data_IF_033595696859
#
_entry.id   IF_033595696859
#
_cell.length_a   1.000
_cell.length_b   1.000
_cell.length_c   1.000
_cell.angle_alpha   90.00
_cell.angle_beta   90.00
_cell.angle_gamma   90.00
#
_symmetry.space_group_name_H-M   'P 1'
#
loop_
_entity.id
_entity.type
_entity.pdbx_description
1 polymer ?
#
# COMPACT_ATOMS: atom_id res chain seq x y z
N UNK A 1 27.08 -5.12 -9.85
CA UNK A 1 25.92 -5.69 -11.07
C UNK A 1 26.59 -6.07 -12.30
N UNK A 2 25.95 -7.30 -12.59
CA UNK A 2 26.24 -7.60 -14.27
C UNK A 2 25.84 -6.69 -15.16
N UNK A 3 26.40 -5.98 -15.59
CA UNK A 3 25.98 -4.85 -16.68
C UNK A 3 24.78 -5.80 -17.99
N UNK A 4 23.77 -5.47 -18.29
CA UNK A 4 23.14 -6.18 -19.44
C UNK A 4 23.47 -5.65 -20.52
N UNK A 5 23.50 -6.41 -21.33
CA UNK A 5 23.72 -6.15 -22.68
C UNK A 5 22.11 -5.84 -23.58
N UNK A 6 22.21 -4.87 -24.26
CA UNK A 6 21.38 -4.78 -25.27
C UNK A 6 20.36 -6.08 -25.80
N UNK A 7 21.15 -7.09 -25.75
CA UNK A 7 20.38 -8.37 -26.83
C UNK A 7 19.61 -8.90 -25.21
N UNK A 8 19.76 -8.74 -24.05
CA UNK A 8 19.62 -9.27 -23.02
C UNK A 8 18.38 -8.79 -22.31
N UNK A 9 18.12 -7.06 -22.73
CA UNK A 9 16.89 -6.60 -22.71
C UNK A 9 15.96 -6.79 -23.90
N UNK A 10 16.56 -7.00 -24.81
CA UNK A 10 15.17 -7.92 -25.63
C UNK A 10 14.80 -9.17 -25.47
N UNK A 11 15.56 -9.79 -25.11
CA UNK A 11 15.24 -11.25 -24.76
C UNK A 11 13.71 -11.07 -23.40
N UNK A 12 14.42 -9.89 -22.28
CA UNK A 12 13.26 -9.67 -21.30
C UNK A 12 12.18 -9.11 -21.62
N UNK A 13 12.14 -7.84 -22.55
CA UNK A 13 11.20 -7.43 -23.06
C UNK A 13 10.10 -8.59 -24.00
N UNK A 14 10.77 -9.36 -24.65
CA UNK A 14 10.03 -10.18 -25.43
C UNK A 14 9.01 -11.15 -24.18
N UNK A 15 9.78 -12.10 -22.93
CA UNK A 15 9.41 -12.07 -22.16
C UNK A 15 8.42 -11.88 -21.41
N UNK A 16 8.41 -10.47 -20.91
CA UNK A 16 7.73 -9.62 -20.09
C UNK A 16 6.52 -9.72 -19.64
N UNK A 17 5.77 -9.93 -20.49
CA UNK A 17 4.32 -10.49 -19.79
C UNK A 17 3.98 -11.51 -19.74
N UNK A 18 5.24 -12.69 -19.57
CA UNK A 18 5.10 -14.08 -18.93
C UNK A 18 4.21 -15.48 -20.01
N UNK A 19 3.82 -14.81 -21.40
CA UNK A 19 3.69 -15.65 -22.28
C UNK A 19 4.50 -16.76 -22.79
N UNK A 20 4.44 -17.73 -23.27
CA UNK A 20 5.34 -18.89 -23.64
C UNK A 20 5.54 -18.30 -25.01
N UNK A 21 7.31 -18.01 -25.17
CA UNK A 21 7.66 -17.50 -26.72
C UNK A 21 8.69 -18.94 -27.09
N UNK A 22 9.18 -19.15 -27.90
CA UNK A 22 9.64 -19.83 -28.94
C UNK A 22 11.12 -19.58 -28.83
N UNK A 23 11.70 -20.59 -28.21
CA UNK A 23 13.34 -20.29 -28.25
C UNK A 23 14.28 -20.11 -29.56
N UNK A 24 13.26 -20.34 -31.09
CA UNK A 24 13.71 -19.56 -32.41
C UNK A 24 13.43 -18.51 -32.44
N UNK A 25 12.54 -17.96 -31.89
CA UNK A 25 11.86 -16.04 -32.08
C UNK A 25 12.88 -15.63 -30.70
N UNK A 26 12.74 -15.96 -29.76
CA UNK A 26 13.88 -15.22 -29.00
C UNK A 26 15.45 -15.12 -29.35
N UNK A 27 15.75 -16.31 -30.19
CA UNK A 27 17.41 -16.39 -30.44
C UNK A 27 17.37 -15.23 -31.89
N UNK A 28 16.38 -15.21 -32.56
CA UNK A 28 16.51 -13.99 -33.59
C UNK A 28 15.90 -12.95 -32.51
N UNK A 29 15.35 -12.04 -31.93
CA UNK A 29 15.56 -10.95 -31.45
C UNK A 29 16.68 -10.71 -30.58
N UNK A 30 17.40 -11.45 -29.88
CA UNK A 30 18.37 -11.32 -29.68
C UNK A 30 19.90 -11.29 -30.63
N UNK A 31 19.74 -11.75 -31.57
CA UNK A 31 20.60 -11.48 -32.83
C UNK A 31 21.63 -13.15 -32.70
N UNK A 32 20.81 -14.13 -31.91
CA UNK A 32 22.03 -15.60 -32.11
C UNK A 32 21.05 -16.51 -32.28
N UNK A 33 22.17 -17.48 -31.89
CA UNK A 33 21.58 -18.76 -32.15
C UNK A 33 20.91 -19.42 -30.96
N UNK A 34 19.90 -20.53 -31.52
CA UNK A 34 18.66 -20.75 -30.16
C UNK A 34 19.79 -22.05 -28.72
N UNK A 35 20.41 -22.58 -29.24
CA UNK A 35 21.72 -23.34 -28.71
C UNK A 35 22.24 -22.36 -27.79
N UNK A 36 22.10 -20.91 -28.24
CA UNK A 36 23.31 -20.10 -27.21
C UNK A 36 22.38 -19.01 -25.69
N UNK A 37 20.79 -19.28 -26.31
CA UNK A 37 20.07 -18.75 -25.07
C UNK A 37 19.95 -19.25 -23.77
N UNK A 38 20.33 -20.21 -23.80
CA UNK A 38 20.75 -21.48 -22.36
C UNK A 38 21.97 -20.30 -21.56
N UNK A 39 23.22 -20.15 -22.40
CA UNK A 39 24.54 -19.60 -21.82
C UNK A 39 24.11 -18.07 -21.37
N UNK A 40 23.55 -17.43 -22.40
CA UNK A 40 23.33 -16.43 -22.20
C UNK A 40 21.98 -16.12 -20.93
N UNK A 41 21.13 -16.91 -21.17
CA UNK A 41 20.24 -16.71 -19.65
C UNK A 41 21.16 -16.76 -18.71
N UNK A 42 21.83 -17.46 -18.10
CA UNK A 42 22.40 -17.68 -16.86
C UNK A 42 23.82 -16.33 -16.92
N UNK A 43 23.60 -15.51 -17.55
CA UNK A 43 24.26 -13.91 -17.51
C UNK A 43 23.08 -13.07 -16.29
N UNK A 44 21.91 -13.53 -16.67
CA UNK A 44 20.71 -12.77 -16.44
C UNK A 44 20.78 -12.17 -14.09
N UNK A 45 20.41 -11.65 -13.62
CA UNK A 45 20.20 -11.26 -12.02
C UNK A 45 19.51 -12.45 -11.79
N UNK A 46 20.19 -13.12 -10.07
CA UNK A 46 19.49 -14.20 -9.90
C UNK A 46 18.15 -14.28 -9.39
N UNK A 47 17.66 -13.15 -9.38
CA UNK A 47 16.31 -13.52 -9.03
C UNK A 47 15.01 -13.04 -10.25
N UNK A 48 15.89 -12.73 -11.42
CA UNK A 48 15.09 -12.75 -12.84
C UNK A 48 15.54 -14.67 -13.33
N UNK A 49 16.41 -14.82 -13.17
CA UNK A 49 16.92 -16.24 -13.70
C UNK A 49 16.13 -17.54 -12.97
N UNK A 50 15.91 -17.20 -11.82
CA UNK A 50 14.16 -18.07 -11.40
C UNK A 50 13.04 -17.61 -11.81
N UNK A 51 12.93 -17.02 -12.82
CA UNK A 51 11.52 -16.93 -12.71
C UNK A 51 11.00 -17.91 -14.50
N UNK A 52 12.08 -17.73 -14.74
CA UNK A 52 12.12 -18.81 -16.09
C UNK A 52 11.62 -19.99 -16.04
N UNK A 53 10.81 -20.81 -16.97
CA UNK A 53 10.11 -21.89 -17.00
C UNK A 53 10.29 -22.00 -18.11
N UNK A 54 10.83 -23.88 -18.90
CA UNK A 54 11.55 -24.12 -19.66
C UNK A 54 10.30 -25.35 -20.40
N UNK A 55 9.34 -25.38 -21.37
CA UNK A 55 9.19 -26.82 -22.02
C UNK A 55 8.68 -26.98 -23.24
N UNK A 56 8.90 -27.81 -23.99
CA UNK A 56 8.89 -28.17 -25.68
C UNK A 56 9.19 -26.91 -26.54
N UNK A 57 10.81 -26.66 -26.44
CA UNK A 57 11.09 -25.31 -27.22
C UNK A 57 10.10 -24.14 -26.97
N UNK A 58 9.83 -23.85 -25.91
CA UNK A 58 9.06 -22.78 -25.38
C UNK A 58 9.60 -22.07 -23.80
N UNK A 59 10.16 -20.99 -23.75
CA UNK A 59 10.17 -20.40 -22.49
C UNK A 59 9.30 -18.95 -22.07
N UNK A 60 8.94 -18.89 -21.00
CA UNK A 60 8.32 -18.14 -20.46
C UNK A 60 8.57 -17.74 -18.85
N UNK A 61 8.28 -16.41 -18.27
CA UNK A 61 8.08 -16.33 -16.89
C UNK A 61 7.19 -16.81 -15.72
N UNK A 62 6.98 -17.24 -14.59
CA UNK A 62 5.91 -17.79 -14.07
C UNK A 62 5.11 -16.19 -13.36
N UNK A 63 5.64 -14.83 -13.69
CA UNK A 63 5.31 -13.90 -13.14
C UNK A 63 5.84 -13.02 -14.58
N UNK A 64 4.62 -11.75 -14.99
CA UNK A 64 5.33 -10.73 -15.55
C UNK A 64 6.59 -9.81 -14.90
N UNK A 65 7.29 -8.92 -15.88
CA UNK A 65 7.96 -8.01 -15.99
C UNK A 65 7.74 -6.41 -16.48
N UNK A 66 7.90 -5.34 -15.26
CA UNK A 66 8.03 -4.34 -15.67
C UNK A 66 9.20 -4.00 -16.79
N UNK A 67 9.46 -4.69 -18.56
CA UNK A 67 10.61 -4.44 -19.19
C UNK A 67 9.99 -4.33 -20.14
N UNK A 68 11.11 -2.88 -20.94
CA UNK A 68 10.60 -2.39 -22.30
C UNK A 68 11.88 -2.63 -22.68
N UNK A 69 11.56 -2.76 -24.18
CA UNK A 69 12.37 -2.78 -25.57
C UNK A 69 12.65 -1.04 -26.16
N UNK A 70 13.45 -0.28 -26.96
CA UNK A 70 13.21 1.25 -27.17
C UNK A 70 12.59 1.15 -28.51
N UNK A 71 12.38 -0.09 -29.13
CA UNK A 71 11.22 0.27 -30.15
C UNK A 71 9.74 0.43 -29.93
N UNK A 72 9.47 -0.81 -29.05
CA UNK A 72 8.02 -0.88 -28.79
C UNK A 72 7.54 0.36 -28.09
N UNK A 73 8.74 0.85 -27.24
CA UNK A 73 8.54 2.41 -26.44
C UNK A 73 8.24 2.82 -27.02
N UNK A 74 9.03 3.42 -28.27
CA UNK A 74 8.93 4.49 -29.20
C UNK A 74 7.58 4.43 -30.10
N UNK A 75 6.82 3.24 -30.35
CA UNK A 75 6.15 3.08 -30.97
C UNK A 75 4.80 3.55 -30.33
N UNK A 76 4.82 3.22 -28.53
CA UNK A 76 4.27 3.51 -27.70
C UNK A 76 3.76 4.91 -27.46
N UNK A 77 5.37 5.35 -27.59
CA UNK A 77 5.43 6.94 -27.15
C UNK A 77 4.24 7.72 -28.83
N UNK A 78 4.36 7.26 -29.76
CA UNK A 78 3.65 8.06 -31.10
C UNK A 78 2.48 7.85 -30.95
N UNK A 79 1.80 6.33 -30.27
CA UNK A 79 0.67 6.64 -30.37
C UNK A 79 -0.18 7.78 -29.22
N UNK A 80 0.78 7.71 -28.05
CA UNK A 80 0.42 8.29 -27.17
C UNK A 80 0.47 10.42 -26.98
N UNK A 81 1.24 10.16 -28.03
CA UNK A 81 2.03 11.71 -28.32
C UNK A 81 2.80 12.45 -27.57
N UNK A 82 4.04 11.29 -27.06
CA UNK A 82 4.91 11.76 -26.20
C UNK A 82 6.20 11.51 -26.65
N UNK A 83 7.24 11.67 -26.94
CA UNK A 83 8.44 11.53 -27.12
C UNK A 83 9.40 10.48 -26.32
N UNK A 84 9.74 9.66 -26.44
CA UNK A 84 10.03 8.79 -25.27
C UNK A 84 11.55 8.57 -25.46
N UNK A 85 12.78 8.19 -24.23
CA UNK A 85 13.89 8.35 -24.19
C UNK A 85 13.60 6.70 -22.59
N UNK A 86 14.38 5.79 -23.48
CA UNK A 86 14.53 4.40 -22.56
C UNK A 86 16.05 4.30 -22.30
N UNK A 87 16.08 4.28 -20.68
CA UNK A 87 17.13 4.50 -19.84
C UNK A 87 16.73 3.32 -18.90
N UNK A 88 18.15 1.73 -19.45
CA UNK A 88 17.97 0.19 -18.78
C UNK A 88 18.37 0.92 -17.14
N UNK A 89 19.54 1.70 -16.88
CA UNK A 89 19.82 2.02 -15.62
C UNK A 89 20.21 3.46 -15.92
N UNK A 90 19.97 4.47 -14.88
CA UNK A 90 19.94 6.06 -14.21
C UNK A 90 20.13 6.07 -12.92
N UNK A 91 20.61 7.31 -12.74
CA UNK A 91 20.24 7.93 -11.26
C UNK A 91 18.90 7.69 -10.66
N UNK A 92 18.62 8.83 -11.63
CA UNK A 92 16.58 8.63 -11.26
C UNK A 92 16.25 9.69 -12.80
N UNK A 93 14.82 9.00 -13.03
CA UNK A 93 14.26 9.46 -14.01
C UNK A 93 14.12 11.05 -14.15
N UNK A 94 13.63 11.13 -12.85
CA UNK A 94 13.54 12.93 -12.59
C UNK A 94 14.64 13.25 -13.10
N UNK A 95 15.73 13.21 -12.48
CA UNK A 95 17.16 13.91 -13.33
C UNK A 95 17.12 13.89 -14.51
N UNK A 96 16.88 13.26 -15.15
CA UNK A 96 17.41 13.29 -16.87
C UNK A 96 16.13 13.83 -17.44
N UNK A 97 15.06 14.01 -17.09
CA UNK A 97 13.88 15.35 -17.55
C UNK A 97 14.23 16.35 -16.85
N UNK A 98 14.39 16.40 -15.70
CA UNK A 98 15.52 17.84 -15.11
C UNK A 98 16.50 18.43 -16.03
N UNK A 99 17.49 17.89 -16.33
CA UNK A 99 18.41 18.20 -17.38
C UNK A 99 18.23 18.62 -18.40
N UNK A 100 17.01 17.64 -19.53
CA UNK A 100 16.57 17.82 -20.28
C UNK A 100 15.56 19.42 -20.36
N UNK A 101 14.91 19.79 -19.46
CA UNK A 101 13.97 20.99 -19.02
C UNK A 101 14.99 22.04 -18.92
N UNK A 102 15.91 21.91 -18.48
CA UNK A 102 16.85 22.87 -18.09
C UNK A 102 18.19 23.43 -19.62
N UNK A 103 18.00 22.61 -20.22
CA UNK A 103 18.18 22.72 -21.44
C UNK A 103 17.91 23.31 -22.76
N UNK A 104 16.66 22.69 -22.78
CA UNK A 104 15.59 22.69 -23.84
C UNK A 104 14.20 22.29 -23.13
N UNK A 105 14.08 23.36 -22.57
CA UNK A 105 12.49 23.56 -22.01
C UNK A 105 11.02 22.72 -22.75
N UNK A 106 11.33 23.63 -23.93
CA UNK A 106 10.38 23.16 -25.14
C UNK A 106 10.24 21.62 -25.40
N UNK A 107 11.55 20.65 -25.53
CA UNK A 107 11.34 19.56 -25.81
C UNK A 107 11.53 18.74 -24.55
N UNK A 108 11.35 19.44 -23.31
CA UNK A 108 11.24 18.41 -22.05
C UNK A 108 9.76 18.47 -22.09
N UNK A 109 8.57 19.60 -23.19
CA UNK A 109 7.23 18.93 -22.51
C UNK A 109 6.87 17.43 -23.94
N UNK A 110 6.11 17.00 -23.00
CA UNK A 110 6.06 15.61 -23.52
C UNK A 110 6.75 14.77 -23.72
N UNK A 111 8.16 14.75 -23.12
CA UNK A 111 9.03 13.84 -23.22
C UNK A 111 8.92 12.71 -21.85
N UNK A 112 8.98 11.64 -22.09
CA UNK A 112 8.76 10.69 -21.39
C UNK A 112 10.58 9.97 -20.76
N UNK A 113 11.29 10.15 -20.17
CA UNK A 113 12.12 8.99 -19.54
C UNK A 113 11.07 7.86 -19.07
N UNK A 114 11.66 6.40 -19.56
CA UNK A 114 11.27 4.99 -18.86
C UNK A 114 12.17 4.52 -18.60
N UNK A 115 12.80 3.87 -17.16
CA UNK A 115 14.06 3.61 -16.96
C UNK A 115 13.47 1.64 -16.04
N UNK A 116 14.12 1.03 -16.03
CA UNK A 116 13.70 0.04 -15.06
C UNK A 116 14.80 -0.79 -14.08
N UNK A 117 16.27 0.60 -13.90
CA UNK A 117 16.99 0.85 -12.55
C UNK A 117 17.01 1.98 -12.49
N UNK A 118 16.83 2.49 -11.10
CA UNK A 118 17.51 4.01 -10.80
C UNK A 118 17.96 3.77 -9.23
N UNK A 119 19.54 4.09 -9.70
CA UNK A 119 20.46 3.64 -7.85
C UNK A 119 20.38 4.90 -7.43
N UNK A 120 19.87 5.69 -7.39
CA UNK A 120 19.30 7.43 -6.52
C UNK A 120 18.08 7.02 -6.77
N UNK A 121 17.15 6.39 -6.60
CA UNK A 121 15.43 6.54 -6.56
C UNK A 121 14.86 7.48 -5.63
N UNK A 122 14.18 8.31 -5.92
CA UNK A 122 13.93 9.14 -4.22
C UNK A 122 11.94 8.97 -4.83
N UNK A 123 11.84 9.23 -3.43
CA UNK A 123 10.47 9.79 -3.37
C UNK A 123 10.23 11.06 -2.42
N UNK A 124 9.50 11.73 -1.91
CA UNK A 124 9.27 12.95 -1.39
C UNK A 124 10.31 12.91 0.07
N UNK A 125 10.73 13.89 0.04
CA UNK A 125 11.59 14.00 1.55
C UNK A 125 12.75 13.21 1.34
N UNK A 126 13.29 13.16 0.27
CA UNK A 126 14.21 12.43 0.39
C UNK A 126 14.43 10.73 0.81
N UNK A 127 12.92 10.51 0.71
CA UNK A 127 12.89 8.87 1.15
C UNK A 127 13.17 8.14 0.24
N UNK A 128 13.85 6.69 0.14
CA UNK A 128 14.83 6.06 -1.16
C UNK A 128 13.22 5.81 -1.45
N UNK A 129 13.44 5.54 -3.08
CA UNK A 129 12.01 4.51 -4.29
C UNK A 129 13.07 3.13 -3.96
N UNK A 130 12.81 2.11 -3.27
CA UNK A 130 13.45 0.76 -3.48
C UNK A 130 12.25 -0.26 -4.26
N UNK A 131 13.80 -0.83 -5.08
CA UNK A 131 13.00 -1.65 -6.10
C UNK A 131 14.18 -2.42 -6.84
N UNK A 132 13.34 -3.73 -7.43
CA UNK A 132 14.35 -4.44 -8.23
C UNK A 132 13.91 -4.89 -9.80
N UNK A 133 15.21 -4.91 -10.55
CA UNK A 133 14.50 -5.25 -12.25
C UNK A 133 13.13 -5.69 -12.25
N UNK A 134 12.39 -4.92 -12.71
CA UNK A 134 11.21 -5.76 -13.68
C UNK A 134 9.98 -5.82 -12.97
N UNK A 135 9.86 -4.98 -11.40
CA UNK A 135 9.20 -5.18 -9.72
C UNK A 135 8.31 -3.68 -9.85
N UNK A 136 8.93 -2.58 -10.67
CA UNK A 136 8.03 -1.58 -11.18
C UNK A 136 7.99 -0.71 -12.08
N UNK A 137 6.67 -0.20 -12.84
CA UNK A 137 6.91 0.73 -13.47
C UNK A 137 7.09 1.95 -12.96
N UNK A 138 8.45 2.58 -13.53
CA UNK A 138 9.19 3.58 -13.18
C UNK A 138 9.10 4.49 -14.84
N UNK A 139 9.01 5.93 -14.61
CA UNK A 139 9.16 7.06 -15.70
C UNK A 139 8.84 8.41 -15.09
N UNK A 140 8.87 9.05 -15.82
CA UNK A 140 9.50 10.28 -15.57
C UNK A 140 9.26 11.24 -16.60
N UNK A 141 7.91 11.89 -16.73
CA UNK A 141 8.16 13.56 -17.84
C UNK A 141 8.02 14.55 -17.76
N UNK A 142 8.14 15.54 -18.39
CA UNK A 142 8.04 17.02 -18.81
C UNK A 142 6.86 17.31 -18.93
N UNK A 143 6.61 18.43 -18.07
CA UNK A 143 5.50 18.96 -18.68
C UNK A 143 5.46 20.74 -18.80
N UNK A 144 5.59 21.20 -19.64
CA UNK A 144 5.53 22.80 -19.53
C UNK A 144 4.09 23.99 -19.10
N UNK A 145 4.66 24.43 -18.33
CA UNK A 145 3.46 25.46 -17.68
C UNK A 145 3.64 27.29 -18.21
N UNK A 146 2.68 27.56 -18.32
CA UNK A 146 2.72 29.06 -18.91
C UNK A 146 2.34 29.80 -17.33
N UNK A 147 2.30 28.92 -16.59
CA UNK A 147 2.05 29.05 -14.83
C UNK A 147 3.40 29.28 -13.92
N UNK A 148 3.30 30.45 -13.19
CA UNK A 148 4.36 30.20 -11.70
C UNK A 148 4.67 29.34 -11.13
N UNK A 149 5.31 28.91 -10.70
CA UNK A 149 5.58 27.36 -9.77
C UNK A 149 4.41 27.23 -8.44
N UNK A 150 4.26 28.04 -7.79
CA UNK A 150 3.24 28.57 -6.77
C UNK A 150 1.80 28.18 -7.06
N UNK A 151 1.67 28.17 -8.86
CA UNK A 151 0.10 27.62 -8.75
C UNK A 151 -0.08 26.33 -9.04
N UNK A 152 0.63 25.85 -9.29
CA UNK A 152 1.15 24.15 -9.23
C UNK A 152 1.32 23.26 -8.33
N UNK A 153 0.69 23.66 -7.05
CA UNK A 153 0.67 23.06 -5.70
C UNK A 153 -0.64 21.84 -5.83
N UNK A 154 -1.61 21.84 -6.39
CA UNK A 154 -2.39 20.65 -7.10
C UNK A 154 -2.33 19.72 -8.06
N UNK A 155 -0.61 20.11 -8.62
CA UNK A 155 -0.59 19.24 -9.51
C UNK A 155 -0.18 17.54 -9.30
N UNK A 156 0.14 17.45 -7.80
CA UNK A 156 0.17 16.19 -7.57
C UNK A 156 -0.96 15.52 -7.58
N UNK A 157 -1.91 15.66 -6.31
CA UNK A 157 -2.95 15.06 -6.94
C UNK A 157 -3.68 15.17 -8.25
N UNK A 158 -3.63 16.38 -8.95
CA UNK A 158 -4.09 15.77 -10.50
C UNK A 158 -3.51 14.42 -11.29
N UNK A 159 -2.00 14.61 -11.00
CA UNK A 159 -1.07 13.49 -11.67
C UNK A 159 -1.78 11.92 -11.15
N UNK A 160 -1.90 11.94 -9.41
CA UNK A 160 -2.89 11.07 -9.17
C UNK A 160 -3.96 10.65 -9.15
N UNK A 161 -4.56 11.75 -9.79
CA UNK A 161 -6.38 10.96 -10.13
C UNK A 161 -5.96 11.06 -11.80
N UNK A 162 -5.16 11.40 -12.53
CA UNK A 162 -5.02 10.42 -13.71
C UNK A 162 -4.48 9.21 -13.83
N UNK A 163 -3.48 9.00 -12.75
CA UNK A 163 -3.02 7.66 -12.69
C UNK A 163 -4.01 6.55 -12.27
N UNK A 164 -5.07 7.27 -11.09
CA UNK A 164 -6.04 6.45 -11.04
C UNK A 164 -7.12 6.19 -12.04
N UNK A 165 -7.75 7.06 -13.06
CA UNK A 165 -8.66 7.07 -14.16
C UNK A 165 -7.88 5.88 -14.78
N UNK A 166 -6.14 5.56 -15.06
CA UNK A 166 -6.06 4.81 -16.24
C UNK A 166 -5.57 3.49 -15.09
N UNK A 167 -5.38 3.27 -13.85
CA UNK A 167 -6.09 1.47 -13.42
C UNK A 167 -7.19 1.42 -13.68
N UNK A 168 -8.18 3.08 -13.26
CA UNK A 168 -9.72 2.42 -13.48
C UNK A 168 -9.79 1.67 -15.05
N UNK A 169 -9.66 2.07 -15.96
CA UNK A 169 -9.77 1.41 -17.09
C UNK A 169 -9.40 0.59 -17.55
N UNK A 170 -8.53 0.16 -16.88
CA UNK A 170 -8.03 -1.32 -16.74
C UNK A 170 -8.73 -2.35 -15.66
N UNK A 171 -9.88 -1.84 -15.33
CA UNK A 171 -10.69 -2.58 -13.95
C UNK A 171 -9.35 -2.44 -13.07
N UNK A 172 -9.10 -2.00 -12.48
CA UNK A 172 -8.17 -1.90 -11.19
C UNK A 172 -8.56 -0.84 -10.42
N UNK A 173 -9.32 -1.39 -9.65
CA UNK A 173 -9.81 -0.11 -8.17
C UNK A 173 -9.13 0.47 -6.96
N UNK A 174 -8.49 1.95 -7.86
CA UNK A 174 -7.68 1.98 -6.16
C UNK A 174 -7.94 4.10 -6.16
N UNK A 175 -7.22 4.03 -4.59
CA UNK A 175 -7.36 5.29 -4.41
C UNK A 175 -6.06 6.21 -4.08
N UNK A 176 -6.26 7.61 -3.64
CA UNK A 176 -5.43 8.61 -3.81
C UNK A 176 -5.32 8.65 -2.23
N UNK A 177 -4.00 8.69 -1.62
CA UNK A 177 -3.88 8.89 0.10
C UNK A 177 -2.82 10.16 -0.34
N UNK A 178 -3.60 11.34 -0.01
CA UNK A 178 -3.44 12.80 0.11
C UNK A 178 -1.45 12.45 0.27
N UNK A 179 -0.83 13.47 -0.17
CA UNK A 179 -0.88 14.15 -1.70
C UNK A 179 -0.85 13.40 -2.66
N UNK A 180 0.31 12.20 -2.75
CA UNK A 180 0.73 12.02 -4.00
C UNK A 180 0.81 10.36 -4.21
N UNK A 181 0.02 9.56 -3.19
CA UNK A 181 0.05 7.96 -3.27
C UNK A 181 -1.43 7.49 -3.62
N UNK A 182 -0.46 6.26 -4.48
CA UNK A 182 -1.83 5.38 -4.93
C UNK A 182 -1.86 4.35 -3.97
N UNK A 183 -3.12 3.89 -3.73
CA UNK A 183 -3.04 2.87 -2.56
C UNK A 183 -4.14 2.18 -2.72
N UNK A 184 -4.13 0.70 -2.16
CA UNK A 184 -5.40 -0.17 -2.34
C UNK A 184 -5.92 -0.36 -0.77
N UNK A 185 -6.42 -0.07 -0.26
CA UNK A 185 -7.40 -0.21 1.26
C UNK A 185 -6.28 0.52 2.02
N UNK A 186 -4.95 0.37 2.35
CA UNK A 186 -3.95 0.38 3.39
C UNK A 186 -3.11 0.20 2.53
N UNK A 187 -2.34 0.00 1.34
CA UNK A 187 -1.57 -1.09 0.99
C UNK A 187 -0.92 0.20 -0.02
N UNK A 188 0.17 0.75 -0.14
CA UNK A 188 0.85 1.60 -1.34
C UNK A 188 1.22 0.15 -2.56
N UNK A 189 0.03 1.06 -3.76
CA UNK A 189 0.30 0.69 -5.07
C UNK A 189 1.67 1.48 -6.03
N UNK A 190 1.88 2.87 -5.35
CA UNK A 190 2.50 3.70 -6.15
C UNK A 190 2.68 5.13 -5.43
N UNK A 191 3.70 5.93 -6.13
CA UNK A 191 3.72 7.08 -5.45
C UNK A 191 4.36 7.74 -6.52
N UNK A 192 3.67 9.36 -6.58
CA UNK A 192 4.34 10.53 -7.34
C UNK A 192 5.00 11.33 -7.07
N UNK A 193 6.07 11.52 -7.59
CA UNK A 193 6.82 13.04 -6.89
C UNK A 193 6.97 14.20 -7.99
N UNK A 194 6.97 15.29 -8.06
CA UNK A 194 6.45 16.29 -8.94
C UNK A 194 8.07 17.00 -8.24
N UNK A 195 8.92 17.60 -8.87
CA UNK A 195 9.80 18.67 -9.03
C UNK A 195 9.39 19.46 -10.30
N UNK A 196 10.40 20.88 -10.48
CA UNK A 196 9.89 22.02 -11.30
C UNK A 196 11.28 22.44 -11.46
N UNK A 197 11.47 23.23 -12.71
CA UNK A 197 12.35 24.08 -12.87
C UNK A 197 11.86 25.12 -13.70
N UNK A 198 12.72 25.97 -13.20
CA UNK A 198 12.29 27.74 -14.38
C UNK A 198 13.28 28.00 -15.61
N UNK A 199 12.88 27.59 -16.18
CA UNK A 199 13.39 27.65 -18.08
C UNK A 199 12.48 28.29 -18.90
N UNK A 200 13.24 29.59 -19.91
CA UNK A 200 12.95 29.57 -20.88
C UNK A 200 11.63 30.62 -20.96
N UNK A 201 11.48 31.36 -19.94
CA UNK A 201 10.22 31.80 -19.44
C UNK A 201 8.75 31.01 -19.25
N UNK A 202 9.20 30.20 -18.91
CA UNK A 202 7.89 28.36 -18.16
C UNK A 202 8.33 28.06 -17.38
N UNK A 203 7.64 27.68 -16.49
CA UNK A 203 8.08 26.32 -15.71
C UNK A 203 7.50 25.24 -15.99
N UNK A 204 8.65 23.99 -15.88
CA UNK A 204 8.45 23.29 -16.41
C UNK A 204 8.35 21.77 -15.18
N UNK A 205 6.74 21.49 -15.33
CA UNK A 205 7.22 20.33 -13.96
C UNK A 205 7.63 19.10 -14.93
N UNK A 206 8.12 18.46 -13.64
CA UNK A 206 8.60 16.99 -13.84
C UNK A 206 7.89 16.07 -13.46
N UNK A 207 7.33 15.17 -13.45
CA UNK A 207 6.16 14.41 -13.23
C UNK A 207 7.30 12.96 -12.96
N UNK A 208 7.46 12.36 -11.68
CA UNK A 208 8.02 11.07 -11.35
C UNK A 208 6.87 10.93 -10.91
N UNK A 209 6.78 8.88 -11.61
CA UNK A 209 6.04 8.18 -11.21
C UNK A 209 6.39 6.77 -10.81
N UNK A 210 6.30 6.21 -10.11
CA UNK A 210 6.86 4.70 -9.00
C UNK A 210 5.55 3.91 -9.37
N UNK A 211 4.95 3.00 -9.49
CA UNK A 211 4.18 1.98 -9.42
C UNK A 211 4.71 0.90 -9.41
N UNK A 212 4.20 0.10 -8.35
CA UNK A 212 4.39 -1.43 -8.18
C UNK A 212 3.42 -2.03 -9.09
N UNK A 213 4.51 -3.01 -9.92
CA UNK A 213 4.18 -3.64 -10.73
C UNK A 213 3.87 -5.42 -10.85
N UNK A 214 4.78 -5.89 -9.81
CA UNK A 214 5.15 -7.08 -9.32
C UNK A 214 5.99 -6.47 -7.81
N UNK A 215 5.27 -7.35 -6.57
CA UNK A 215 5.83 -7.72 -5.52
C UNK A 215 6.81 -8.52 -5.78
N UNK A 216 7.74 -9.16 -4.93
CA UNK A 216 7.93 -10.04 -3.73
C UNK A 216 7.08 -10.11 -2.70
N UNK A 217 6.80 -11.98 -2.41
CA UNK A 217 5.78 -12.26 -1.41
C UNK A 217 5.89 -11.66 -0.09
N UNK A 218 7.24 -11.46 0.30
CA UNK A 218 7.86 -10.73 1.72
C UNK A 218 7.28 -9.16 1.76
N UNK A 219 6.84 -8.82 0.71
CA UNK A 219 6.89 -7.20 0.72
C UNK A 219 5.74 -6.95 1.43
N UNK A 220 5.41 -6.47 2.79
CA UNK A 220 4.12 -6.30 3.90
C UNK A 220 4.26 -4.50 3.18
N UNK A 221 2.70 -4.46 3.62
CA UNK A 221 1.67 -2.65 3.15
C UNK A 221 2.24 -2.50 1.58
N UNK A 222 2.36 -3.59 0.89
CA UNK A 222 2.25 -2.71 -0.26
C UNK A 222 1.56 -3.91 -1.40
N UNK A 223 0.75 -2.86 -2.13
CA UNK A 223 -0.10 -3.66 -3.31
C UNK A 223 0.74 -3.81 -4.64
N UNK A 224 0.53 -4.39 -5.32
CA UNK A 224 0.86 -4.56 -6.88
C UNK A 224 -0.39 -4.18 -7.98
N UNK A 225 -0.12 -4.20 -9.44
CA UNK A 225 -0.94 -4.12 -10.63
C UNK A 225 -1.09 -5.53 -10.99
N UNK A 226 -0.07 -6.14 -10.42
CA UNK A 226 -0.44 -7.78 -10.92
C UNK A 226 -1.27 -8.55 -9.69
N UNK A 227 -1.21 -8.00 -8.71
CA UNK A 227 -2.26 -8.84 -7.17
C UNK A 227 -3.39 -8.20 -7.63
N UNK A 228 -3.35 -7.01 -8.01
CA UNK A 228 -5.31 -6.70 -8.07
C UNK A 228 -5.64 -7.29 -9.72
N UNK A 229 -5.28 -7.28 -10.91
CA UNK A 229 -5.61 -7.96 -12.21
C UNK A 229 -5.61 -9.10 -11.39
N UNK A 230 -4.53 -9.96 -10.46
CA UNK A 230 -5.14 -11.69 -10.58
C UNK A 230 -6.74 -11.52 -9.36
N UNK A 231 -6.65 -10.45 -8.17
CA UNK A 231 -8.04 -10.35 -7.95
C UNK A 231 -9.36 -10.48 -8.43
N UNK A 232 -8.98 -9.42 -9.43
CA UNK A 232 -10.09 -8.82 -10.19
C UNK A 232 -10.59 -10.51 -11.54
N UNK A 233 -10.22 -11.41 -11.31
CA UNK A 233 -10.78 -12.71 -11.75
C UNK A 233 -10.24 -12.58 -13.35
N UNK A 234 -9.07 -11.88 -13.53
CA UNK A 234 -8.89 -12.05 -14.98
C UNK A 234 -7.89 -12.90 -15.29
N UNK A 235 -8.16 -13.76 -16.05
CA UNK A 235 -7.39 -14.88 -16.73
C UNK A 235 -6.12 -14.09 -17.07
N UNK A 236 -4.75 -14.05 -16.81
CA UNK A 236 -3.25 -14.14 -17.47
C UNK A 236 -2.84 -13.23 -16.60
N UNK A 237 -1.57 -12.31 -17.11
CA UNK A 237 -1.53 -11.58 -16.70
C UNK A 237 -1.28 -10.31 -16.98
N UNK A 238 -0.64 -8.90 -16.17
CA UNK A 238 -0.95 -7.69 -16.41
C UNK A 238 0.50 -7.37 -17.35
N UNK A 239 0.03 -6.26 -18.28
CA UNK A 239 1.00 -6.22 -19.41
C UNK A 239 1.24 -4.29 -19.28
N UNK A 240 2.61 -4.62 -18.82
CA UNK A 240 3.41 -2.97 -18.56
C UNK A 240 3.43 -2.68 -19.63
N UNK A 241 3.35 -2.48 -21.09
CA UNK A 241 2.78 -2.03 -22.16
C UNK A 241 1.54 -0.96 -22.05
N UNK A 242 0.78 -1.93 -22.01
CA UNK A 242 -0.52 -1.71 -22.03
C UNK A 242 -1.01 -0.52 -20.68
N UNK A 243 -0.59 -0.82 -19.58
CA UNK A 243 -0.77 -0.01 -18.45
C UNK A 243 0.35 1.50 -18.55
N UNK A 244 1.45 1.31 -19.72
CA UNK A 244 2.39 3.04 -19.39
C UNK A 244 1.41 3.77 -20.55
N UNK A 245 0.56 2.81 -21.53
CA UNK A 245 0.02 3.19 -22.76
C UNK A 245 -1.37 4.41 -22.33
N UNK A 246 -2.14 3.53 -21.24
CA UNK A 246 -2.69 4.08 -20.52
C UNK A 246 -2.77 5.06 -20.05
N UNK A 247 -1.87 5.05 -18.94
CA UNK A 247 -1.61 5.96 -18.26
C UNK A 247 -0.93 7.09 -19.01
N UNK A 248 -0.50 6.92 -20.31
CA UNK A 248 -0.08 8.52 -20.69
C UNK A 248 -1.44 8.88 -21.73
N UNK A 249 -1.81 8.54 -22.22
CA UNK A 249 -3.32 8.78 -22.22
C UNK A 249 -4.01 10.19 -21.57
N UNK A 250 -4.23 9.33 -19.92
CA UNK A 250 -4.76 9.81 -18.96
C UNK A 250 -4.01 10.88 -18.13
N UNK A 251 -2.66 10.64 -18.56
CA UNK A 251 -1.94 11.87 -17.92
C UNK A 251 -2.22 13.43 -18.84
N UNK A 252 -1.85 12.93 -20.52
CA UNK A 252 -2.19 13.71 -21.01
C UNK A 252 -3.46 14.88 -21.15
N UNK A 253 -4.21 13.98 -21.18
CA UNK A 253 -5.73 14.70 -20.84
C UNK A 253 -6.24 15.54 -20.31
N UNK A 254 -5.70 15.11 -18.36
CA UNK A 254 -5.79 15.28 -17.41
C UNK A 254 -4.93 16.72 -17.67
N UNK A 255 -3.66 16.52 -17.20
CA UNK A 255 -2.70 17.58 -17.47
C UNK A 255 -3.37 19.09 -18.78
N UNK A 256 -3.22 18.97 -19.92
CA UNK A 256 -3.92 19.65 -20.96
C UNK A 256 -5.27 20.43 -20.26
N UNK A 257 -6.90 19.84 -19.47
CA UNK A 257 -7.50 20.11 -19.22
C UNK A 257 -6.65 21.23 -17.60
N UNK A 258 -5.76 20.53 -16.71
CA UNK A 258 -5.28 21.04 -15.64
C UNK A 258 -4.28 22.45 -15.92
N UNK A 259 -3.94 22.31 -17.06
CA UNK A 259 -2.94 23.49 -18.16
C UNK A 259 -4.37 25.22 -18.01
N UNK A 260 -5.90 24.32 -18.53
CA UNK A 260 -6.47 25.58 -18.63
C UNK A 260 -7.14 25.93 -17.79
N UNK A 261 -7.70 25.29 -17.03
CA UNK A 261 -8.82 25.11 -15.96
C UNK A 261 -8.06 25.10 -14.87
N UNK A 262 -6.99 24.58 -14.51
CA UNK A 262 -6.48 24.18 -12.54
C UNK A 262 -7.44 23.11 -12.06
N UNK A 263 -7.65 22.57 -10.98
CA UNK A 263 -7.68 22.27 -10.14
C UNK A 263 -9.58 22.16 -9.64
N UNK A 264 -10.14 22.88 -10.35
CA UNK A 264 -11.36 23.03 -10.01
C UNK A 264 -12.01 21.89 -10.28
N UNK A 265 -12.36 21.76 -12.18
CA UNK A 265 -12.78 20.50 -12.45
C UNK A 265 -13.13 19.26 -11.44
N UNK A 266 -11.55 18.93 -10.94
CA UNK A 266 -11.27 17.42 -10.81
C UNK A 266 -11.54 17.48 -9.42
N UNK A 267 -11.84 18.73 -8.51
CA UNK A 267 -12.02 18.70 -6.98
C UNK A 267 -13.20 17.78 -5.97
N UNK A 268 -14.44 17.28 -6.39
CA UNK A 268 -15.06 16.43 -6.69
C UNK A 268 -14.93 14.87 -6.70
N UNK A 269 -13.97 14.47 -8.09
CA UNK A 269 -13.65 13.57 -8.55
C UNK A 269 -12.29 12.96 -6.90
N UNK A 270 -11.70 13.94 -7.05
CA UNK A 270 -10.51 13.78 -5.97
C UNK A 270 -10.91 13.17 -4.81
N UNK A 271 -11.94 14.36 -3.77
CA UNK A 271 -12.51 13.72 -2.85
C UNK A 271 -13.40 12.67 -2.40
N UNK A 272 -13.91 12.05 -3.74
CA UNK A 272 -13.85 10.72 -3.91
C UNK A 272 -13.06 9.58 -3.39
N UNK A 273 -12.15 10.29 -4.70
CA UNK A 273 -10.96 8.94 -4.59
C UNK A 273 -10.15 9.17 -3.23
N UNK A 274 -10.12 9.79 -2.66
CA UNK A 274 -9.42 10.39 -1.47
C UNK A 274 -9.64 9.27 -0.32
N UNK A 275 -8.58 8.41 0.12
CA UNK A 275 -8.97 7.20 0.66
C UNK A 275 -9.62 8.19 1.95
N UNK A 276 -8.94 9.27 2.68
CA UNK A 276 -8.95 9.50 3.64
C UNK A 276 -9.74 10.43 4.12
N UNK A 277 -11.17 10.90 2.47
CA UNK A 277 -11.60 11.96 3.05
C UNK A 277 -13.15 11.79 3.98
N UNK A 278 -13.38 12.72 5.15
CA UNK A 278 -14.64 12.23 6.55
C UNK A 278 -13.97 11.63 7.46
N UNK A 279 -12.50 11.16 7.21
CA UNK A 279 -12.04 10.37 8.59
C UNK A 279 -10.85 10.87 9.53
N UNK A 280 -11.20 10.59 10.60
CA UNK A 280 -10.53 10.75 11.67
C UNK A 280 -8.98 10.27 11.11
N UNK A 281 -7.53 11.13 11.29
CA UNK A 281 -6.51 11.16 11.03
C UNK A 281 -5.26 11.47 11.64
N UNK A 282 -3.90 11.34 11.93
CA UNK A 282 -2.81 11.86 12.63
C UNK A 282 -2.11 12.15 11.21
N UNK A 283 -1.37 13.57 11.90
CA UNK A 283 -0.36 14.18 11.15
C UNK A 283 0.78 13.96 11.57
N UNK A 284 1.91 12.95 11.05
CA UNK A 284 2.86 12.62 11.67
C UNK A 284 4.06 13.92 10.62
N UNK A 285 5.14 14.05 11.73
CA UNK A 285 6.40 14.82 11.37
C UNK A 285 7.51 14.25 11.91
N UNK A 286 8.49 13.82 11.64
CA UNK A 286 9.57 12.87 12.06
C UNK A 286 9.37 11.87 12.20
N UNK A 287 7.67 11.02 12.35
CA UNK A 287 6.91 10.23 13.17
C UNK A 287 6.59 10.04 14.21
N UNK A 288 6.53 11.74 14.99
CA UNK A 288 5.65 12.38 15.93
C UNK A 288 4.63 13.08 14.97
N UNK A 289 3.28 12.69 16.44
CA UNK A 289 1.87 13.22 15.92
C UNK A 289 1.97 14.85 16.32
N UNK A 290 1.55 15.80 15.30
CA UNK A 290 1.67 17.02 15.46
C UNK A 290 0.53 17.32 15.69
N UNK A 291 -0.55 16.87 14.90
CA UNK A 291 -1.86 17.06 14.90
C UNK A 291 -3.06 15.87 14.78
N UNK A 292 -4.36 15.71 15.45
CA UNK A 292 -5.31 14.88 15.05
C UNK A 292 -6.19 15.59 14.54
N UNK A 293 -7.20 15.16 13.44
CA UNK A 293 -8.46 15.85 12.90
C UNK A 293 -8.96 14.89 11.93
N UNK A 294 -9.99 15.53 11.43
CA UNK A 294 -11.10 14.63 10.29
C UNK A 294 -10.68 15.33 8.71
N UNK A 295 -10.13 14.99 8.24
CA UNK A 295 -10.25 15.03 6.54
C UNK A 295 -11.31 15.66 6.36
N UNK A 296 -11.62 17.05 5.67
CA UNK A 296 -12.57 17.53 5.31
C UNK A 296 -12.12 17.93 3.36
N UNK A 297 -11.17 17.59 2.87
CA UNK A 297 -10.76 17.99 1.87
C UNK A 297 -9.74 18.07 1.04
N UNK A 298 -9.65 18.82 0.21
CA UNK A 298 -8.51 19.87 -0.47
C UNK A 298 -9.08 21.25 -1.16
N UNK A 299 -8.13 22.50 -1.40
CA UNK A 299 -8.82 23.48 -1.82
C UNK A 299 -8.23 23.33 -3.25
N UNK A 300 -8.67 24.94 -3.69
CA UNK A 300 -8.13 24.67 -5.52
C UNK A 300 -6.52 24.38 -5.92
N UNK A 301 -5.65 24.81 -4.65
CA UNK A 301 -4.42 24.63 -4.48
C UNK A 301 -3.92 23.32 -4.34
N UNK A 302 -4.82 22.46 -3.76
CA UNK A 302 -4.57 21.17 -3.43
C UNK A 302 -3.61 21.08 -1.62
N UNK A 303 -3.93 22.14 -1.18
CA UNK A 303 -4.05 22.02 0.17
C UNK A 303 -4.82 20.95 1.04
N UNK A 304 -4.27 20.38 1.88
CA UNK A 304 -5.47 19.52 2.75
C UNK A 304 -5.61 20.54 3.85
N UNK A 305 -7.11 20.25 4.16
CA UNK A 305 -8.16 21.18 5.37
C UNK A 305 -8.57 19.91 6.37
N UNK A 306 -8.38 20.17 7.52
CA UNK A 306 -8.53 18.95 8.52
C UNK A 306 -9.23 19.97 9.55
N UNK A 307 -10.59 19.46 10.29
CA UNK A 307 -11.01 19.41 11.47
C UNK A 307 -10.29 18.84 12.50
N UNK A 308 -9.79 20.00 13.19
CA UNK A 308 -9.44 19.65 14.56
C UNK A 308 -10.18 19.98 15.95
N UNK A 309 -9.81 19.86 17.25
CA UNK A 309 -10.19 20.26 18.29
C UNK A 309 -10.41 21.48 18.42
N UNK A 310 -8.83 22.37 17.73
CA UNK A 310 -9.07 23.50 18.15
C UNK A 310 -8.97 24.53 16.44
N UNK A 311 -9.80 24.10 15.60
CA UNK A 311 -10.46 24.37 14.66
C UNK A 311 -9.96 23.99 13.48
N UNK A 312 -10.35 24.46 12.10
CA UNK A 312 -9.86 23.96 10.85
C UNK A 312 -8.26 24.53 10.85
N UNK A 313 -7.74 23.38 10.40
CA UNK A 313 -6.21 23.73 9.97
C UNK A 313 -6.19 23.17 8.39
N UNK A 314 -4.48 24.20 8.25
CA UNK A 314 -4.58 23.49 6.99
C UNK A 314 -3.35 22.96 6.82
N UNK A 315 -2.99 22.06 5.69
CA UNK A 315 -1.89 21.24 5.52
C UNK A 315 -0.78 21.44 4.18
N UNK A 316 0.17 22.12 4.06
CA UNK A 316 0.45 22.36 3.03
C UNK A 316 1.50 21.05 2.72
N UNK A 317 1.72 20.62 1.58
CA UNK A 317 2.54 19.57 0.71
C UNK A 317 3.76 19.77 1.20
N UNK A 318 5.07 18.66 1.23
CA UNK A 318 5.83 18.53 1.77
C UNK A 318 6.20 18.26 3.21
N UNK A 319 5.74 18.83 4.46
CA UNK A 319 5.87 18.92 5.63
C UNK A 319 5.51 17.28 6.16
N UNK A 320 4.68 17.40 6.19
CA UNK A 320 3.90 15.85 7.18
C UNK A 320 3.58 14.35 6.62
N UNK A 321 3.40 13.46 6.81
CA UNK A 321 2.71 12.27 6.44
C UNK A 321 1.78 12.16 7.18
N UNK A 322 0.17 11.66 6.38
CA UNK A 322 -1.00 11.76 6.84
C UNK A 322 -1.08 10.25 6.83
N UNK A 323 -1.73 9.92 7.99
CA UNK A 323 -2.56 8.23 8.41
C UNK A 323 -3.11 8.51 9.22
N UNK A 324 -4.32 7.43 8.56
CA UNK A 324 -5.53 6.94 9.38
C UNK A 324 -5.03 7.27 10.76
N UNK A 325 -6.17 7.33 11.73
CA UNK A 325 -6.43 7.17 13.27
C UNK A 325 -5.92 5.56 13.35
N UNK A 326 -4.71 5.20 13.05
CA UNK A 326 -4.78 3.52 13.65
C UNK A 326 -4.38 3.41 14.55
N UNK A 327 -4.47 4.89 15.88
CA UNK A 327 -4.06 4.03 16.71
C UNK A 327 -4.09 2.42 17.52
N UNK A 328 -3.59 1.79 17.19
CA UNK A 328 -3.70 0.50 18.03
C UNK A 328 -4.23 1.22 19.63
N UNK A 329 -5.80 1.49 19.23
CA UNK A 329 -6.06 1.93 21.42
C UNK A 329 -4.93 1.95 21.92
N UNK A 330 -4.76 3.00 22.47
CA UNK A 330 -2.91 3.16 22.99
C UNK A 330 -2.82 1.89 23.99
N UNK A 331 -2.38 1.24 23.87
CA UNK A 331 -1.79 -0.19 24.33
C UNK A 331 -1.32 1.00 25.54
N UNK A 332 -1.39 1.56 26.83
CA UNK A 332 -0.89 2.19 27.00
C UNK A 332 0.89 1.97 27.03
N UNK A 333 1.34 2.65 27.10
CA UNK A 333 2.77 2.71 26.42
C UNK A 333 3.20 1.62 27.74
N UNK A 334 3.65 -0.14 27.08
CA UNK A 334 3.58 -1.03 28.66
C UNK A 334 4.52 -0.38 29.45
N UNK A 335 4.03 -0.24 30.78
CA UNK A 335 4.83 -0.02 31.84
C UNK A 335 5.19 -1.63 31.89
N UNK A 336 6.64 -2.10 31.75
CA UNK A 336 7.34 -3.24 31.51
C UNK A 336 6.76 -4.04 32.67
N UNK A 337 6.12 -3.61 33.29
CA UNK A 337 5.16 -4.65 34.62
C UNK A 337 4.27 -4.79 34.72
N UNK A 338 3.12 -4.57 33.79
CA UNK A 338 1.18 -4.96 34.20
C UNK A 338 0.88 -6.33 33.27
N UNK A 339 0.58 -6.96 34.74
CA UNK A 339 0.35 -8.22 34.79
C UNK A 339 -1.53 -7.87 34.69
N UNK A 340 -1.71 -8.79 33.69
CA UNK A 340 -3.38 -9.05 33.29
C UNK A 340 -3.87 -10.72 34.30
N UNK A 341 -4.87 -10.73 34.49
CA UNK A 341 -5.61 -12.38 34.30
C UNK A 341 -6.65 -12.03 33.62
N UNK A 342 -7.03 -12.34 32.21
CA UNK A 342 -7.99 -12.57 31.02
C UNK A 342 -8.83 -13.89 31.50
N UNK A 343 -10.26 -13.56 31.20
CA UNK A 343 -11.38 -13.72 31.84
C UNK A 343 -12.53 -14.19 30.55
N UNK A 344 -12.70 -15.36 30.29
CA UNK A 344 -13.85 -16.03 29.55
C UNK A 344 -14.37 -17.01 30.18
N UNK A 345 -15.88 -15.65 30.15
CA UNK A 345 -16.96 -16.40 30.95
C UNK A 345 -18.43 -17.35 29.92
N UNK A 346 -17.84 -18.48 29.85
CA UNK A 346 -18.52 -19.33 28.93
C UNK A 346 -19.46 -19.60 29.95
N UNK A 347 -20.86 -20.86 28.91
CA UNK A 347 -21.79 -20.50 29.65
C UNK A 347 -21.64 -22.04 30.57
N UNK A 348 -20.73 -23.04 30.37
CA UNK A 348 -20.61 -23.74 31.22
C UNK A 348 -19.73 -23.93 32.53
N UNK A 349 -18.66 -23.27 32.08
CA UNK A 349 -17.44 -22.78 32.49
C UNK A 349 -16.47 -21.65 31.98
N UNK A 350 -15.78 -21.25 33.63
CA UNK A 350 -15.05 -20.19 33.07
C UNK A 350 -13.62 -21.11 32.69
N UNK A 351 -13.09 -19.73 31.85
CA UNK A 351 -11.39 -19.70 31.42
C UNK A 351 -10.70 -19.11 31.65
N UNK A 352 -9.47 -19.10 32.29
CA UNK A 352 -8.73 -17.84 32.65
C UNK A 352 -7.25 -18.41 31.72
N UNK A 353 -6.34 -16.91 31.70
CA UNK A 353 -4.77 -16.87 31.43
C UNK A 353 -4.66 -15.57 32.26
N UNK A 354 -2.87 -16.49 33.05
CA UNK A 354 -2.43 -15.08 33.14
C UNK A 354 -1.74 -14.30 31.82
N UNK A 355 -1.12 -13.65 31.68
CA UNK A 355 -0.13 -12.87 30.92
C UNK A 355 0.48 -12.35 31.60
N UNK A 356 1.83 -12.20 31.52
CA UNK A 356 2.82 -11.10 31.87
C UNK A 356 3.98 -10.83 30.82
N UNK A 357 4.42 -9.67 30.86
CA UNK A 357 5.12 -9.28 29.64
C UNK A 357 4.52 -9.51 28.34
N UNK A 358 2.78 -9.45 28.00
CA UNK A 358 2.48 -9.85 27.28
C UNK A 358 2.56 -11.19 26.56
N UNK A 359 2.57 -12.23 27.18
CA UNK A 359 2.93 -13.53 27.00
C UNK A 359 1.93 -14.29 27.83
N UNK A 360 1.34 -15.67 27.49
CA UNK A 360 0.38 -16.23 28.64
C UNK A 360 1.70 -17.21 29.39
N UNK A 361 1.63 -17.23 30.63
CA UNK A 361 1.75 -17.54 31.09
C UNK A 361 1.41 -18.99 32.20
N UNK A 362 0.48 -18.83 32.17
CA UNK A 362 -0.58 -20.06 32.71
C UNK A 362 -1.81 -19.92 32.10
N UNK A 363 -2.73 -21.22 31.88
CA UNK A 363 -3.90 -21.23 31.27
C UNK A 363 -4.85 -21.91 32.45
N UNK A 364 -6.21 -21.75 32.83
CA UNK A 364 -6.54 -22.59 33.15
C UNK A 364 -8.56 -23.14 32.99
N UNK A 365 -9.03 -23.56 33.67
CA UNK A 365 -10.37 -23.82 33.41
C UNK A 365 -11.42 -24.42 34.54
N UNK A 366 -11.94 -24.20 35.00
CA UNK A 366 -13.27 -24.51 35.81
C UNK A 366 -14.42 -24.41 35.60
N UNK A 367 -15.46 -25.34 36.47
CA UNK A 367 -17.23 -25.27 36.25
C UNK A 367 -17.62 -23.92 36.99
N UNK A 368 -18.19 -22.98 37.00
CA UNK A 368 -18.85 -22.30 38.12
C UNK A 368 -19.49 -23.11 39.55
N UNK A 369 -19.73 -24.15 39.49
CA UNK A 369 -19.94 -24.69 40.79
C UNK A 369 -18.69 -24.67 41.83
N UNK A 370 -17.07 -24.93 41.44
CA UNK A 370 -16.17 -24.78 42.10
C UNK A 370 -15.34 -24.06 41.62
N UNK A 371 -14.95 -22.76 41.50
CA UNK A 371 -13.76 -21.49 41.70
C UNK A 371 -12.76 -21.66 42.02
N UNK A 372 -12.67 -22.79 43.13
CA UNK A 372 -11.31 -22.65 44.12
C UNK A 372 -9.94 -22.75 43.37
N UNK A 373 -10.08 -23.45 42.25
CA UNK A 373 -8.76 -23.66 41.50
C UNK A 373 -8.29 -22.16 40.95
N UNK A 374 -9.05 -21.46 40.32
CA UNK A 374 -8.66 -19.97 40.24
C UNK A 374 -8.72 -18.58 41.51
N UNK A 375 -8.99 -19.26 42.61
CA UNK A 375 -9.12 -18.79 43.77
C UNK A 375 -7.93 -19.03 44.34
N UNK A 376 -7.10 -20.39 44.33
CA UNK A 376 -5.52 -20.57 44.58
C UNK A 376 -4.34 -19.86 43.91
N UNK A 377 -4.72 -20.07 42.39
CA UNK A 377 -3.84 -19.11 41.57
C UNK A 377 -4.14 -17.76 42.05
N UNK A 378 -4.88 -16.66 42.04
CA UNK A 378 -4.94 -15.86 42.35
C UNK A 378 -4.47 -15.38 43.76
N UNK A 379 -4.86 -15.97 44.85
CA UNK A 379 -4.32 -15.94 46.33
C UNK A 379 -2.17 -15.95 45.75
N UNK A 380 -2.00 -16.71 45.07
CA UNK A 380 -0.25 -17.60 44.61
C UNK A 380 -0.01 -16.20 43.98
N UNK A 381 -0.48 -15.58 42.93
CA UNK A 381 0.15 -15.02 42.03
C UNK A 381 -0.93 -13.34 42.04
N UNK A 382 -1.45 -13.01 42.52
CA UNK A 382 -2.17 -11.72 42.78
C UNK A 382 -0.65 -10.58 43.00
N UNK A 383 -0.70 -9.79 43.28
CA UNK A 383 0.05 -8.92 43.47
C UNK A 383 -1.32 -7.46 43.19
N UNK A 384 -0.50 -5.95 43.98
CA UNK A 384 -1.61 -4.83 44.04
C UNK A 384 -1.75 -4.09 42.50
N UNK A 385 -0.85 -4.88 41.45
CA UNK A 385 -0.72 -4.29 40.12
C UNK A 385 -1.64 -5.37 38.76
N UNK A 386 -2.25 -6.16 39.10
CA UNK A 386 -2.90 -6.96 38.36
C UNK A 386 -4.43 -6.83 37.81
N UNK A 387 -4.28 -6.52 36.67
CA UNK A 387 -5.23 -6.00 35.99
C UNK A 387 -6.08 -7.34 35.61
N UNK A 388 -7.59 -7.44 36.06
CA UNK A 388 -8.59 -8.41 35.50
C UNK A 388 -9.33 -7.91 34.47
N UNK A 389 -9.33 -8.57 33.06
CA UNK A 389 -10.09 -8.11 32.10
C UNK A 389 -10.60 -9.13 31.43
N UNK A 390 -12.18 -9.15 31.09
CA UNK A 390 -12.94 -10.59 30.78
C UNK A 390 -14.07 -10.28 29.47
N UNK A 391 -14.66 -11.36 29.58
CA UNK A 391 -15.23 -11.29 28.08
C UNK A 391 -16.41 -12.69 28.56
N UNK A 392 -17.57 -12.43 28.80
CA UNK A 392 -18.50 -12.96 29.03
C UNK A 392 -19.79 -13.29 28.73
N UNK A 393 -20.57 -14.53 28.69
CA UNK A 393 -22.21 -14.69 27.90
C UNK A 393 -22.55 -15.64 28.86
N UNK A 394 -21.95 -15.89 29.94
CA UNK A 394 -22.39 -16.75 31.22
C UNK A 394 -23.52 -15.95 32.11
N UNK A 395 -24.17 -14.63 31.86
CA UNK A 395 -25.29 -13.84 32.16
C UNK A 395 -24.78 -13.71 33.68
N UNK A 396 -25.43 -12.78 34.43
CA UNK A 396 -24.83 -11.74 35.90
C UNK A 396 -24.55 -12.23 36.83
N UNK A 397 -25.48 -13.29 37.16
CA UNK A 397 -24.90 -14.57 38.47
C UNK A 397 -23.94 -14.99 38.31
N UNK A 398 -23.14 -15.73 37.47
CA UNK A 398 -21.98 -16.23 37.09
C UNK A 398 -20.82 -14.93 37.33
N UNK A 399 -21.03 -14.14 36.61
CA UNK A 399 -20.09 -12.78 36.92
C UNK A 399 -20.31 -12.58 38.20
N UNK A 400 -21.43 -12.38 39.09
CA UNK A 400 -21.17 -12.05 40.28
C UNK A 400 -20.16 -13.16 40.90
N UNK A 401 -20.34 -14.35 41.00
CA UNK A 401 -19.63 -16.01 41.70
C UNK A 401 -18.12 -15.45 41.28
N UNK A 402 -17.65 -15.33 39.78
CA UNK A 402 -16.15 -14.61 39.69
C UNK A 402 -15.86 -13.69 40.36
N UNK A 403 -16.55 -12.74 40.66
CA UNK A 403 -16.06 -11.50 41.70
C UNK A 403 -16.20 -11.64 42.52
N UNK A 404 -17.04 -12.40 43.92
CA UNK A 404 -16.53 -12.90 44.62
C UNK A 404 -15.68 -13.83 45.14
N UNK A 405 -15.33 -14.35 44.02
CA UNK A 405 -13.90 -15.31 44.01
C UNK A 405 -12.69 -14.77 43.99
N UNK A 406 -12.61 -13.84 43.40
CA UNK A 406 -11.65 -12.93 42.90
C UNK A 406 -11.13 -11.56 44.29
N UNK A 407 -12.34 -10.94 45.23
CA UNK A 407 -12.74 -9.92 45.57
C UNK A 407 -11.95 -8.76 44.88
N UNK A 408 -12.20 -8.27 43.79
CA UNK A 408 -11.48 -7.33 42.77
C UNK A 408 -12.56 -7.00 41.52
N UNK A 409 -12.46 -5.77 41.30
CA UNK A 409 -13.35 -5.44 40.32
C UNK A 409 -12.61 -5.88 39.00
N UNK A 410 -13.62 -6.90 38.28
CA UNK A 410 -13.20 -7.03 37.08
C UNK A 410 -14.17 -5.99 35.76
N UNK A 411 -12.99 -6.02 34.76
CA UNK A 411 -13.33 -5.29 33.61
C UNK A 411 -14.18 -6.33 32.62
N UNK A 412 -15.28 -6.07 32.72
CA UNK A 412 -15.73 -6.85 31.17
C UNK A 412 -16.42 -5.77 30.27
N UNK A 413 -15.54 -6.67 29.11
CA UNK A 413 -15.67 -5.93 27.68
C UNK A 413 -16.68 -6.49 27.10
N UNK A 414 -17.60 -5.89 26.60
CA UNK A 414 -19.03 -6.15 25.29
C UNK A 414 -18.10 -5.82 24.26
N UNK A 415 -19.08 -6.89 23.37
CA UNK A 415 -19.04 -6.50 21.42
C UNK A 415 -19.15 -5.16 21.49
N UNK A 416 -18.58 -4.63 19.98
CA UNK A 416 -18.81 -3.46 19.71
C UNK A 416 -18.95 -3.35 18.31
N UNK A 417 -19.15 -2.28 18.16
CA UNK A 417 -19.73 -2.34 16.44
C UNK A 417 -18.31 -2.12 15.67
N UNK A 418 -17.65 -1.75 16.34
CA UNK A 418 -15.95 -1.88 15.38
C UNK A 418 -14.65 -2.07 16.60
N UNK A 419 -13.40 -2.84 15.91
CA UNK A 419 -12.61 -2.62 17.14
C UNK A 419 -11.57 -3.06 16.10
N UNK A 420 -10.63 -2.75 16.29
CA UNK A 420 -9.07 -3.45 15.84
C UNK A 420 -9.38 -3.90 14.57
N UNK A 421 -9.96 -3.03 13.71
CA UNK A 421 -9.70 -2.86 12.35
C UNK A 421 -11.17 -3.63 11.71
N UNK A 422 -11.82 -4.25 12.50
CA UNK A 422 -12.68 -5.23 12.18
C UNK A 422 -14.02 -4.62 12.38
N UNK A 423 -15.06 -4.83 11.43
CA UNK A 423 -16.55 -4.70 11.77
C UNK A 423 -17.65 -5.47 12.16
N UNK A 424 -18.31 -5.33 12.93
CA UNK A 424 -19.27 -6.55 13.74
C UNK A 424 -20.71 -5.80 12.35
N UNK A 425 -20.96 -6.77 11.76
CA UNK A 425 -21.95 -7.21 10.65
C UNK A 425 -23.72 -7.45 11.67
N UNK A 426 -23.65 -7.61 12.75
CA UNK A 426 -24.87 -8.04 13.70
C UNK A 426 -25.65 -6.21 13.58
N UNK A 427 -26.78 -6.51 12.81
CA UNK A 427 -27.99 -5.68 13.13
C UNK A 427 -27.69 -4.99 14.48
N UNK A 428 -27.94 -5.54 15.65
CA UNK A 428 -27.30 -5.60 16.86
C UNK A 428 -26.13 -5.66 17.49
N UNK A 429 -24.44 -4.60 17.51
CA UNK A 429 -23.72 -5.77 17.90
C UNK A 429 -23.47 -5.54 19.23
N UNK A 430 -24.87 -5.62 20.20
CA UNK A 430 -24.53 -5.79 21.67
C UNK A 430 -24.91 -7.32 21.67
N UNK A 431 -25.87 -7.93 20.61
CA UNK A 431 -26.61 -9.45 20.72
C UNK A 431 -25.06 -10.15 20.17
N UNK A 432 -24.00 -9.82 19.48
CA UNK A 432 -23.15 -10.51 19.21
C UNK A 432 -22.25 -11.20 20.89
N UNK A 433 -22.45 -12.37 20.55
CA UNK A 433 -21.78 -12.68 21.95
C UNK A 433 -20.20 -12.45 22.07
N UNK A 434 -20.38 -12.00 23.08
CA UNK A 434 -18.68 -11.25 23.01
C UNK A 434 -17.12 -12.09 22.99
N UNK A 435 -17.75 -13.28 23.60
CA UNK A 435 -17.09 -14.35 23.15
C UNK A 435 -16.18 -14.77 21.65
N UNK A 436 -17.73 -14.87 20.82
CA UNK A 436 -17.37 -14.82 18.82
C UNK A 436 -16.64 -13.38 18.78
N UNK A 437 -17.07 -12.09 19.61
CA UNK A 437 -16.61 -11.08 18.63
C UNK A 437 -14.96 -11.08 19.47
N UNK A 438 -14.52 -11.24 20.80
CA UNK A 438 -13.26 -11.01 20.88
C UNK A 438 -12.55 -12.79 19.95
N UNK A 439 -13.00 -13.35 19.58
CA UNK A 439 -12.45 -14.55 18.92
C UNK A 439 -11.66 -14.19 17.48
N UNK A 440 -13.22 -13.60 16.91
CA UNK A 440 -12.68 -12.42 15.53
C UNK A 440 -11.84 -11.87 15.64
N UNK A 441 -11.60 -10.97 17.09
CA UNK A 441 -10.79 -9.41 17.15
C UNK A 441 -9.19 -10.96 16.97
N UNK A 442 -8.93 -11.34 18.18
CA UNK A 442 -8.16 -12.45 18.25
C UNK A 442 -7.36 -12.65 16.82
N UNK A 443 -8.27 -13.52 15.69
CA UNK A 443 -7.65 -14.05 14.69
C UNK A 443 -6.71 -12.88 13.81
N UNK A 444 -6.96 -11.83 13.76
CA UNK A 444 -6.42 -10.97 13.21
C UNK A 444 -4.74 -10.79 13.69
N UNK A 445 -4.44 -11.88 14.40
CA UNK A 445 -2.86 -11.78 15.21
C UNK A 445 -2.06 -12.79 14.11
N UNK A 446 -3.04 -13.91 13.73
CA UNK A 446 -2.83 -14.78 12.25
C UNK A 446 -3.22 -14.52 11.08
N UNK A 447 -4.05 -13.90 10.80
CA UNK A 447 -4.62 -13.52 9.66
C UNK A 447 -4.86 -11.86 9.06
N UNK A 448 -4.43 -11.50 8.48
CA UNK A 448 -4.97 -10.08 7.70
C UNK A 448 -5.91 -10.22 6.76
N UNK A 449 -5.92 -11.17 6.16
CA UNK A 449 -7.22 -12.08 5.09
C UNK A 449 -8.24 -12.32 5.85
N UNK A 450 -9.36 -12.26 4.87
CA UNK A 450 -10.50 -13.02 5.21
C UNK A 450 -10.11 -14.61 5.76
N UNK A 451 -10.58 -14.92 7.02
CA UNK A 451 -10.75 -16.27 7.76
C UNK A 451 -11.72 -16.61 8.48
N UNK A 452 -12.03 -18.01 8.35
CA UNK A 452 -12.82 -18.56 8.90
C UNK A 452 -12.81 -19.08 10.53
N UNK A 453 -13.18 -18.21 11.57
CA UNK A 453 -12.93 -18.67 12.86
C UNK A 453 -13.93 -19.58 13.68
N UNK A 454 -13.10 -20.74 13.85
CA UNK A 454 -14.50 -21.86 14.27
C UNK A 454 -14.09 -21.73 15.81
N UNK A 455 -15.24 -21.57 16.73
CA UNK A 455 -15.38 -21.57 18.03
C UNK A 455 -16.13 -22.80 18.54
N UNK A 456 -15.20 -24.02 18.74
CA UNK A 456 -15.84 -25.15 19.64
C UNK A 456 -15.57 -24.98 20.73
N UNK A 457 -17.14 -24.94 21.62
CA UNK A 457 -17.36 -24.97 22.66
C UNK A 457 -18.91 -25.79 22.62
N UNK A 458 -19.36 -25.81 24.02
CA UNK A 458 -21.24 -26.33 24.56
C UNK A 458 -21.59 -25.76 24.00
N UNK A 459 -22.48 -26.11 23.19
CA UNK A 459 -23.94 -25.24 22.92
C UNK A 459 -24.84 -24.92 23.95
#
# INVERSE_FOLDING_TARGET
>A
MTVLKPSHWRVLAELADGLPQHVSQLAREADMKPQQLNGFWQQMPAHIRGLLRQHDGYWRLVRPLAVFDAEGLRDLGERSGFQTALKHECASSNDEILELARIAPDKAHKTICVTHLQSKGRGRQGRKWSHRLGECLMFSFGWAFDRPQYELGSLSPVAALACRRALGCLGLETQIKWPNDLVVGRDKLGGILIETVRAGGKTVAVVGIGINFVLPKEVENAASVQSLFQTASRRGNADAAVLLETLLAELGAVLEQYAEEGFAPFLNEYETANRDHGKAVLLLRDGETVCEGTVKGVDGRGVLHLETAEGEQTVVSGEISLRPDDRPVSVPKRRDSERFLLLDGGNSRLKWAWVENGTFATVGSAPYRDLSPLGAEWAEKADGNVRIVGCAVCGESKKAQVKEQLARKIEWLPSSAQALGIRNHYRHPEEHGSDRWFNALGSRRFSRNACVVVSCGTA
#
